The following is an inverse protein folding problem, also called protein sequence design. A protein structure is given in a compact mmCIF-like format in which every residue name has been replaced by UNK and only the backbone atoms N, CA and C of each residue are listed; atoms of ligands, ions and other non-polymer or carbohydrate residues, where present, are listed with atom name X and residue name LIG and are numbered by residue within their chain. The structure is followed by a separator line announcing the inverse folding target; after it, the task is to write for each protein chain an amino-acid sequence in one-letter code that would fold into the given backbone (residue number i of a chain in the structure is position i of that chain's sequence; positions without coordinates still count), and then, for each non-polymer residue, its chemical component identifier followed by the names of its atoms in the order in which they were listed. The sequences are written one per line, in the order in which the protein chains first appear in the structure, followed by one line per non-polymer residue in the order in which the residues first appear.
data_IF_887533947343
#
_entry.id   IF_887533947343
#
_cell.length_a   1.000
_cell.length_b   1.000
_cell.length_c   1.000
_cell.angle_alpha   90.00
_cell.angle_beta   90.00
_cell.angle_gamma   90.00
#
_symmetry.space_group_name_H-M   'P 1'
#
loop_
_entity.id
_entity.type
_entity.pdbx_description
1 polymer ?
#
# COMPACT_ATOMS: atom_id res chain seq x y z
N UNK A 1 5.25 12.28 -12.86
CA UNK A 1 5.45 11.23 -13.97
C UNK A 1 3.92 10.86 -14.55
N UNK A 2 3.91 9.64 -15.07
CA UNK A 2 2.26 9.22 -15.22
C UNK A 2 1.82 8.38 -14.09
N UNK A 3 0.72 7.60 -13.58
CA UNK A 3 1.01 7.16 -12.40
C UNK A 3 1.62 5.57 -12.82
N UNK A 4 1.12 5.26 -13.78
CA UNK A 4 1.75 3.77 -14.12
C UNK A 4 3.11 3.50 -14.11
N UNK A 5 3.84 4.70 -14.30
CA UNK A 5 4.95 4.73 -14.50
C UNK A 5 5.88 4.47 -12.75
N UNK A 6 5.12 5.67 -12.08
CA UNK A 6 5.23 5.71 -10.40
C UNK A 6 5.31 4.11 -9.68
N UNK A 7 4.01 3.42 -10.27
CA UNK A 7 3.77 2.25 -9.64
C UNK A 7 4.66 1.38 -10.10
N UNK A 8 5.12 1.26 -11.32
CA UNK A 8 5.98 0.51 -11.94
C UNK A 8 7.50 0.27 -10.88
N UNK A 9 7.89 1.88 -10.87
CA UNK A 9 8.88 1.84 -10.42
C UNK A 9 9.11 1.60 -8.43
N UNK A 10 8.15 1.66 -8.04
CA UNK A 10 7.69 1.66 -6.63
C UNK A 10 7.53 0.10 -6.47
N UNK A 11 6.95 -0.79 -7.17
CA UNK A 11 6.73 -2.06 -7.22
C UNK A 11 7.85 -2.92 -7.09
N UNK A 12 9.10 -2.25 -8.42
CA UNK A 12 10.28 -2.88 -8.64
C UNK A 12 11.42 -2.24 -7.58
N UNK A 13 11.12 -1.63 -6.74
CA UNK A 13 11.71 -1.37 -5.96
C UNK A 13 11.71 -2.24 -4.13
N UNK A 14 10.70 -2.07 -3.99
CA UNK A 14 9.66 -3.08 -3.01
C UNK A 14 10.32 -4.64 -3.42
N UNK A 15 10.76 -4.95 -4.68
CA UNK A 15 11.57 -6.17 -4.69
C UNK A 15 12.94 -6.18 -4.54
N UNK A 16 13.45 -4.96 -4.93
CA UNK A 16 15.41 -4.79 -4.58
C UNK A 16 15.15 -4.25 -3.46
N UNK A 17 14.22 -4.27 -2.67
CA UNK A 17 14.55 -4.11 -0.95
C UNK A 17 14.09 -5.13 -0.58
N UNK A 18 13.65 -6.66 -0.87
CA UNK A 18 13.35 -7.60 -0.37
C UNK A 18 11.94 -7.85 -0.09
N UNK A 19 11.45 -7.15 -0.16
CA UNK A 19 9.96 -6.98 0.03
C UNK A 19 9.40 -6.07 1.34
N UNK A 20 10.12 -5.38 1.34
CA UNK A 20 10.29 -4.06 2.04
C UNK A 20 8.97 -2.67 1.38
N UNK A 21 8.39 -2.06 2.47
CA UNK A 21 7.28 -1.36 2.07
C UNK A 21 7.60 -0.50 2.56
N UNK A 22 8.23 0.35 3.36
CA UNK A 22 8.72 1.32 4.07
C UNK A 22 9.89 2.53 3.59
N UNK A 23 9.91 3.08 4.39
CA UNK A 23 10.30 4.72 3.84
C UNK A 23 11.14 4.61 2.81
N UNK A 24 12.21 3.59 2.68
CA UNK A 24 12.75 3.82 1.22
C UNK A 24 11.54 3.77 -0.10
N UNK A 25 10.23 3.66 0.30
CA UNK A 25 10.03 3.22 -1.02
C UNK A 25 8.94 4.25 -1.16
N UNK A 26 8.49 5.13 -0.38
CA UNK A 26 7.55 6.79 -0.05
C UNK A 26 8.16 7.50 -1.64
N UNK A 27 9.09 7.46 -1.22
CA UNK A 27 9.73 8.58 -2.49
C UNK A 27 9.92 8.30 -3.80
N UNK A 28 9.12 7.25 -4.33
CA UNK A 28 8.92 6.96 -5.23
C UNK A 28 7.15 6.89 -6.01
N UNK A 29 6.44 7.04 -4.64
CA UNK A 29 5.10 7.57 -5.04
C UNK A 29 5.23 9.42 -5.47
N UNK A 30 4.77 9.84 -6.27
CA UNK A 30 4.30 10.82 -6.65
C UNK A 30 2.93 11.09 -7.52
N UNK A 31 2.51 10.25 -6.86
CA UNK A 31 0.55 10.59 -6.71
C UNK A 31 0.06 10.57 -5.51
N UNK A 32 -1.70 11.02 -5.57
CA UNK A 32 -2.48 10.84 -4.93
C UNK A 32 -3.22 9.31 -5.04
N UNK A 33 -2.60 8.24 -4.26
CA UNK A 33 -3.47 6.80 -4.11
C UNK A 33 -5.00 6.91 -4.06
N UNK A 34 -5.26 8.04 -3.23
CA UNK A 34 -6.95 8.19 -3.10
C UNK A 34 -7.47 8.78 -4.08
N UNK A 35 -6.53 9.11 -4.86
CA UNK A 35 -7.55 10.30 -6.22
C UNK A 35 -7.07 9.52 -7.52
N UNK A 36 -6.83 8.46 -7.46
CA UNK A 36 -6.46 7.66 -8.93
C UNK A 36 -7.18 6.99 -8.85
N UNK A 37 -8.20 7.51 -10.66
CA UNK A 37 -9.08 6.64 -11.52
C UNK A 37 -8.72 4.94 -11.15
N UNK A 38 -9.62 4.21 -10.84
CA UNK A 38 -9.27 3.10 -10.69
C UNK A 38 -10.64 1.91 -10.87
N UNK A 39 -11.59 2.55 -11.94
CA UNK A 39 -12.25 1.64 -11.97
C UNK A 39 -12.32 0.44 -13.16
N UNK A 40 -11.58 0.70 -14.33
CA UNK A 40 -11.17 0.00 -14.95
C UNK A 40 -9.51 -0.58 -15.29
N UNK A 41 -9.05 -0.37 -14.47
CA UNK A 41 -7.47 -0.67 -14.63
C UNK A 41 -6.96 -1.56 -13.12
N UNK A 42 -6.92 -2.36 -13.63
CA UNK A 42 -6.38 -3.78 -12.67
C UNK A 42 -4.85 -2.39 -11.78
N UNK A 43 -4.11 -2.67 -12.80
CA UNK A 43 -2.53 -2.20 -12.60
C UNK A 43 -2.67 -1.16 -11.51
N UNK A 44 -3.33 -0.53 -12.04
CA UNK A 44 -3.48 1.19 -11.53
C UNK A 44 -4.21 1.29 -10.02
N UNK A 45 -5.38 0.14 -9.85
CA UNK A 45 -5.66 -0.25 -8.50
C UNK A 45 -4.94 -1.00 -7.49
N UNK A 46 -4.20 -2.09 -7.99
CA UNK A 46 -3.22 -2.81 -7.39
C UNK A 46 -1.84 -1.59 -6.56
N UNK A 47 -1.88 -0.78 -7.73
CA UNK A 47 -0.24 0.06 -7.18
C UNK A 47 -1.28 1.21 -6.52
N UNK A 48 -2.46 1.56 -6.72
CA UNK A 48 -2.69 2.76 -5.63
C UNK A 48 -3.02 2.19 -4.12
N UNK A 49 -3.36 1.07 -4.18
CA UNK A 49 -3.63 -0.25 -3.17
C UNK A 49 -2.31 -0.26 -2.57
N UNK A 50 -1.13 -0.64 -3.59
CA UNK A 50 0.08 -0.53 -2.17
C UNK A 50 0.45 0.59 -1.92
N UNK A 51 0.55 1.26 -2.96
CA UNK A 51 1.04 3.07 -2.50
C UNK A 51 0.72 3.28 -0.72
N UNK A 52 -0.81 3.45 -0.67
CA UNK A 52 -0.88 3.70 0.39
C UNK A 52 -0.92 2.69 1.84
N UNK A 53 -0.53 0.85 1.01
CA UNK A 53 0.28 0.39 2.66
C UNK A 53 1.52 0.74 2.70
N UNK A 54 2.42 1.57 1.38
CA UNK A 54 3.45 1.89 1.81
C UNK A 54 3.78 3.07 2.56
N UNK A 55 2.88 4.01 2.48
CA UNK A 55 2.30 5.53 3.39
C UNK A 55 2.19 4.86 4.42
N UNK A 56 1.61 4.00 4.79
CA UNK A 56 1.85 3.43 6.77
C UNK A 56 2.94 2.92 6.69
N UNK A 57 3.62 2.36 5.88
CA UNK A 57 4.61 1.71 6.60
C UNK A 57 6.03 2.81 6.58
N UNK A 58 6.06 3.45 5.59
CA UNK A 58 6.69 4.73 6.14
C UNK A 58 6.63 5.47 7.14
N UNK A 59 5.56 5.94 7.94
CA UNK A 59 4.84 6.33 9.31
C UNK A 59 5.33 5.97 10.58
N UNK A 60 5.40 4.69 10.12
CA UNK A 60 5.78 3.23 11.54
C UNK A 60 7.57 3.41 11.29
N UNK A 61 7.93 2.95 10.32
CA UNK A 61 9.66 3.57 10.12
C UNK A 61 9.96 4.45 11.19
N UNK A 62 9.19 6.18 11.31
CA UNK A 62 9.55 7.29 11.78
C UNK A 62 9.05 7.64 12.96
N UNK A 63 7.87 6.48 13.11
CA UNK A 63 6.96 6.93 14.41
C UNK A 63 6.77 5.62 15.35
N UNK A 64 6.22 5.14 16.18
CA UNK A 64 5.41 4.14 16.92
C UNK A 64 4.22 3.55 15.42
N UNK A 65 3.71 2.21 15.88
CA UNK A 65 3.05 1.59 15.03
C UNK A 65 1.24 2.43 15.81
N UNK A 66 1.38 2.56 17.28
CA UNK A 66 0.25 3.11 17.59
C UNK A 66 0.27 4.66 17.31
N UNK A 67 1.36 5.33 16.65
CA UNK A 67 1.46 7.16 16.38
C UNK A 67 1.01 6.85 14.50
N UNK A 68 1.19 6.05 13.96
CA UNK A 68 0.86 5.68 12.95
C UNK A 68 -0.76 5.48 12.53
N UNK A 69 -1.06 4.14 13.35
CA UNK A 69 -3.07 3.81 13.44
C UNK A 69 -3.57 5.56 13.91
N UNK A 70 -3.08 6.82 14.24
CA UNK A 70 -3.73 7.74 14.64
C UNK A 70 -3.29 8.98 13.00
N UNK A 71 -2.20 8.14 12.82
CA UNK A 71 -1.87 9.48 11.43
C UNK A 71 -2.88 9.04 10.19
N UNK A 72 -2.10 10.40 8.93
CA UNK A 72 -2.67 9.85 7.62
C UNK A 72 -2.65 8.63 6.88
N UNK A 73 -1.84 7.92 6.81
CA UNK A 73 -1.76 6.60 6.42
C UNK A 73 -2.62 5.85 6.72
N UNK A 74 -3.55 5.59 8.38
CA UNK A 74 -4.41 4.96 8.63
C UNK A 74 -5.81 5.80 8.09
N UNK A 75 -6.02 6.56 8.11
CA UNK A 75 -7.52 7.62 7.47
C UNK A 75 -7.25 7.30 5.93
N UNK A 76 -6.19 7.55 5.41
CA UNK A 76 -5.95 6.55 3.84
C UNK A 76 -6.01 5.65 3.52
N UNK A 77 -6.25 4.52 4.69
CA UNK A 77 -6.30 3.02 4.49
C UNK A 77 -8.01 3.20 4.73
N UNK A 78 -8.46 3.40 6.11
CA UNK A 78 -10.18 3.42 6.34
C UNK A 78 -11.08 4.42 4.76
N UNK A 79 -10.07 5.23 4.75
CA UNK A 79 -10.89 5.97 3.09
C UNK A 79 -11.20 5.01 1.85
N UNK A 80 -9.92 4.10 1.60
CA UNK A 80 -10.16 3.45 0.82
C UNK A 80 -10.76 2.00 1.16
N UNK A 81 -11.13 1.62 2.42
CA UNK A 81 -11.74 0.56 2.33
C UNK A 81 -13.36 0.44 1.97
N UNK A 82 -13.57 1.56 2.19
CA UNK A 82 -15.19 2.31 1.70
C UNK A 82 -15.13 2.52 -0.23
N UNK A 83 -14.15 2.10 -0.73
CA UNK A 83 -14.27 2.30 -2.46
C UNK A 83 -14.57 0.69 -2.45
N UNK A 84 -15.63 1.14 -3.96
CA UNK A 84 -15.37 -0.83 -4.50
C UNK A 84 -14.52 -1.38 -5.05
N UNK A 85 -13.99 -0.24 -5.44
CA UNK A 85 -12.96 -0.80 -6.68
C UNK A 85 -11.74 -1.99 -5.98
N UNK A 86 -11.32 -1.64 -4.63
CA UNK A 86 -10.23 -2.19 -4.43
C UNK A 86 -10.78 -3.32 -3.45
N UNK A 87 -11.79 -3.29 -3.24
CA UNK A 87 -12.83 -4.95 -3.54
C UNK A 87 -12.37 -6.32 -3.78
N UNK A 88 -11.75 -6.00 -5.13
CA UNK A 88 -11.66 -7.17 -6.18
C UNK A 88 -10.05 -7.57 -6.06
N UNK A 89 -9.46 -7.28 -5.25
CA UNK A 89 -7.92 -6.94 -4.42
C UNK A 89 -7.48 -7.36 -3.42
N UNK A 90 -8.11 -8.55 -2.71
CA UNK A 90 -8.69 -9.08 -1.76
C UNK A 90 -7.20 -9.41 -0.52
N UNK A 91 -6.19 -9.41 -1.14
CA UNK A 91 -5.24 -9.78 0.26
C UNK A 91 -4.69 -7.99 0.00
N UNK A 92 -4.61 -6.87 -0.90
CA UNK A 92 -5.00 -5.60 -0.37
C UNK A 92 -5.91 -5.13 0.79
N UNK A 93 -6.98 -5.70 0.59
CA UNK A 93 -8.03 -4.97 1.13
C UNK A 93 -7.68 -5.69 2.96
N UNK A 94 -7.17 -6.87 2.89
CA UNK A 94 -6.66 -8.03 4.12
C UNK A 94 -6.00 -6.79 4.66
N UNK A 95 -4.68 -6.54 4.16
CA UNK A 95 -3.80 -5.90 4.44
C UNK A 95 -4.13 -4.69 5.36
N UNK A 96 -4.70 -3.81 4.57
CA UNK A 96 -6.12 -2.23 5.41
C UNK A 96 -6.44 -2.57 6.13
N UNK A 97 -7.34 -3.57 6.68
CA UNK A 97 -7.68 -4.29 7.74
C UNK A 97 -6.80 -4.36 8.74
N UNK A 98 -6.04 -5.02 8.67
CA UNK A 98 -4.85 -5.78 8.95
C UNK A 98 -4.79 -4.57 9.71
N UNK A 99 -3.43 -4.12 9.06
CA UNK A 99 -2.80 -2.25 9.63
C UNK A 99 -4.11 -1.96 10.51
N UNK A 100 -5.23 -1.28 10.61
CA UNK A 100 -6.43 -1.43 11.93
C UNK A 100 -6.46 -1.84 12.76
N UNK A 101 -5.95 -3.33 12.61
CA UNK A 101 -5.75 -4.18 14.21
C UNK A 101 -4.64 -4.74 15.09
N UNK A 102 -3.76 -4.99 14.50
CA UNK A 102 -2.23 -5.13 15.34
C UNK A 102 -1.44 -4.93 14.35
N UNK A 103 -0.48 -4.77 14.91
CA UNK A 103 1.27 -4.75 13.39
C UNK A 103 1.50 -6.63 13.13
N UNK A 104 1.29 -7.23 14.51
CA UNK A 104 1.75 -8.54 13.36
C UNK A 104 1.00 -9.29 12.54
N UNK A 105 -0.47 -8.78 12.88
CA UNK A 105 -1.34 -9.23 11.70
C UNK A 105 -1.04 -8.27 10.22
N UNK A 106 -1.09 -7.18 10.79
CA UNK A 106 -0.25 -6.06 9.33
C UNK A 106 0.59 -6.69 8.42
N UNK A 107 2.11 -7.03 9.01
CA UNK A 107 3.15 -7.77 8.95
C UNK A 107 2.77 -8.94 7.82
N UNK A 108 1.92 -9.45 8.63
CA UNK A 108 1.62 -10.76 7.84
C UNK A 108 0.67 -10.86 6.64
N UNK A 109 -0.28 -9.64 6.85
CA UNK A 109 -0.57 -9.64 5.66
C UNK A 109 -0.03 -8.76 4.10
N UNK A 110 0.82 -7.91 4.81
CA UNK A 110 1.32 -7.48 3.84
C UNK A 110 3.09 -8.61 3.25
N UNK A 111 3.06 -9.91 3.82
CA UNK A 111 3.82 -10.73 3.08
C UNK A 111 3.19 -11.44 1.69
N UNK A 112 1.76 -11.30 2.04
CA UNK A 112 0.48 -11.72 1.20
C UNK A 112 0.51 -11.19 -0.09
N UNK A 113 0.31 -9.53 0.19
CA UNK A 113 0.01 -8.60 -0.81
C UNK A 113 1.27 -9.12 -1.57
N UNK A 114 3.17 -9.03 -1.39
CA UNK A 114 3.95 -9.03 -1.92
C UNK A 114 4.24 -10.03 -2.80
N UNK A 115 3.54 -11.45 -2.75
CA UNK A 115 3.50 -12.78 -3.10
C UNK A 115 2.49 -12.29 -4.15
N UNK A 116 1.20 -12.14 -3.97
CA UNK A 116 0.20 -11.99 -4.33
C UNK A 116 0.28 -10.81 -6.01
N UNK A 117 0.74 -9.74 -5.64
CA UNK A 117 0.93 -8.83 -6.46
C UNK A 117 2.68 -8.09 -6.96
N UNK A 118 3.39 -8.55 -6.49
CA UNK A 118 4.78 -7.51 -6.18
C UNK A 118 5.65 -8.71 -6.83
N UNK A 119 5.75 -9.83 -6.10
CA UNK A 119 6.94 -10.56 -6.67
C UNK A 119 7.18 -11.27 -8.19
N UNK A 120 6.11 -11.24 -8.79
CA UNK A 120 6.13 -11.77 -10.24
C UNK A 120 5.40 -9.99 -11.04
N UNK A 121 5.23 -8.78 -10.62
CA UNK A 121 5.18 -7.79 -11.62
C UNK A 121 6.04 -6.81 -12.43
#
# INVERSE_FOLDING_TARGET
MNERSSIEIMLQEIRNYGGDFGDSIVDYIDFDPLQVDISDDAQLAIGAGIALLVEFCSHIDNSTYLDALAGKGADNNRSALSKCTLQRFPSIIDAMKAALESESVFNNALKKVYRDYVAHA
#
